data_IF_802079005111
#
_entry.id   IF_802079005111
#
_cell.length_a   1.000
_cell.length_b   1.000
_cell.length_c   1.000
_cell.angle_alpha   90.00
_cell.angle_beta   90.00
_cell.angle_gamma   90.00
#
_symmetry.space_group_name_H-M   'P 1'
#
loop_
_entity.id
_entity.type
_entity.pdbx_description
1 polymer ?
#
# COMPACT_ATOMS: atom_id res chain seq x y z
N UNK A 1 26.19 -40.17 -22.53
CA UNK A 1 26.39 -39.28 -21.37
C UNK A 1 25.83 -37.87 -21.44
N UNK A 2 25.33 -37.54 -20.61
CA UNK A 2 24.21 -36.34 -20.70
C UNK A 2 25.01 -35.54 -19.79
N UNK A 3 25.21 -34.17 -20.78
CA UNK A 3 26.17 -33.11 -20.14
C UNK A 3 25.10 -32.09 -19.55
N UNK A 4 25.05 -32.66 -17.97
CA UNK A 4 24.31 -31.78 -17.03
C UNK A 4 24.99 -30.08 -17.36
N UNK A 5 24.00 -29.27 -17.93
CA UNK A 5 24.18 -27.56 -17.98
C UNK A 5 24.16 -27.36 -16.54
N UNK A 6 25.60 -26.17 -16.58
CA UNK A 6 25.85 -25.39 -15.61
C UNK A 6 24.72 -24.34 -14.84
N UNK A 7 25.01 -24.22 -13.58
CA UNK A 7 23.88 -23.06 -13.25
C UNK A 7 23.73 -21.83 -14.17
N UNK A 8 25.13 -21.93 -14.36
CA UNK A 8 24.80 -20.37 -15.52
C UNK A 8 24.61 -20.02 -17.00
N UNK A 9 24.77 -21.45 -17.38
CA UNK A 9 24.02 -21.64 -18.66
C UNK A 9 22.73 -21.83 -18.93
N UNK A 10 22.45 -22.44 -17.28
CA UNK A 10 21.11 -21.87 -17.30
C UNK A 10 20.30 -20.64 -17.12
N UNK A 11 21.26 -20.02 -16.37
CA UNK A 11 20.39 -18.75 -15.97
C UNK A 11 20.59 -18.14 -17.54
N UNK A 12 21.75 -17.93 -17.94
CA UNK A 12 21.94 -17.37 -19.15
C UNK A 12 20.60 -17.53 -20.22
N UNK A 13 20.21 -18.96 -20.45
CA UNK A 13 19.45 -19.20 -21.39
C UNK A 13 18.22 -19.30 -21.04
N UNK A 14 17.99 -18.44 -19.73
CA UNK A 14 16.54 -18.35 -18.98
C UNK A 14 16.68 -16.60 -19.10
N UNK A 15 17.36 -15.79 -19.86
CA UNK A 15 17.14 -14.64 -19.97
C UNK A 15 17.58 -14.21 -18.56
N UNK A 16 18.34 -14.37 -17.69
CA UNK A 16 18.27 -13.57 -16.34
C UNK A 16 19.45 -12.35 -16.50
N UNK A 17 18.87 -11.50 -16.83
CA UNK A 17 20.21 -9.72 -16.67
C UNK A 17 20.37 -10.07 -15.11
N UNK A 18 21.70 -9.84 -14.89
CA UNK A 18 22.20 -9.73 -13.77
C UNK A 18 21.07 -8.68 -12.58
N UNK A 19 20.93 -9.00 -11.46
CA UNK A 19 20.19 -8.66 -10.75
C UNK A 19 20.51 -7.23 -10.61
N UNK A 20 19.73 -6.24 -10.67
CA UNK A 20 19.85 -4.83 -10.22
C UNK A 20 19.62 -4.40 -8.95
N UNK A 21 19.82 -4.34 -7.80
CA UNK A 21 19.56 -4.44 -6.79
C UNK A 21 19.09 -2.55 -6.36
N UNK A 22 17.85 -3.08 -6.92
CA UNK A 22 16.50 -2.36 -6.41
C UNK A 22 16.41 -2.51 -4.89
N UNK A 23 16.61 -1.39 -4.47
CA UNK A 23 16.21 -0.76 -2.90
C UNK A 23 14.45 -0.89 -3.09
N UNK A 24 14.01 -1.39 -3.54
CA UNK A 24 12.09 -1.49 -2.79
C UNK A 24 12.27 -1.04 -1.58
N UNK A 25 12.04 0.14 -1.28
CA UNK A 25 11.22 0.71 -0.11
C UNK A 25 9.89 -0.01 -0.20
N UNK A 26 9.51 -1.27 0.23
CA UNK A 26 8.14 -1.63 0.83
C UNK A 26 6.88 -1.36 -0.03
N UNK A 27 6.72 -1.51 -1.25
CA UNK A 27 5.57 -1.90 -2.25
C UNK A 27 5.83 -2.43 -2.84
N UNK A 28 6.61 -3.96 -3.01
CA UNK A 28 6.56 -5.15 -4.01
C UNK A 28 5.26 -4.93 -4.51
N UNK A 29 4.92 -6.26 -5.00
CA UNK A 29 3.37 -6.53 -5.96
C UNK A 29 2.16 -6.81 -5.02
N UNK A 30 2.46 -6.77 -3.86
CA UNK A 30 1.53 -7.08 -3.07
C UNK A 30 1.50 -6.06 -1.76
N UNK A 31 2.01 -4.26 -2.36
CA UNK A 31 1.72 -3.08 -1.58
C UNK A 31 0.40 -2.97 -1.43
N UNK A 32 -0.78 -2.60 -2.26
CA UNK A 32 -1.84 -2.91 -2.15
C UNK A 32 -2.55 -3.94 -0.99
N UNK A 33 -2.41 -4.71 -1.11
CA UNK A 33 -3.03 -6.17 0.17
C UNK A 33 -1.91 -5.32 1.30
N UNK A 34 -0.94 -5.01 1.59
CA UNK A 34 -0.18 -4.47 3.14
C UNK A 34 -1.09 -3.38 3.54
N UNK A 35 -1.18 -2.18 2.35
CA UNK A 35 -2.23 -1.06 2.42
C UNK A 35 -3.76 -1.93 3.11
N UNK A 36 -4.46 -2.85 2.62
CA UNK A 36 -5.43 -3.09 2.98
C UNK A 36 -5.74 -3.93 4.33
N UNK A 37 -4.43 -4.56 5.13
CA UNK A 37 -4.30 -4.91 5.70
C UNK A 37 -4.40 -3.78 7.32
N UNK A 38 -3.32 -2.78 6.58
CA UNK A 38 -3.31 -1.53 7.56
C UNK A 38 -4.36 -1.14 7.81
N UNK A 39 -4.92 -0.35 7.15
CA UNK A 39 -6.50 0.12 6.86
C UNK A 39 -7.54 -0.72 7.70
N UNK A 40 -7.20 -1.87 7.96
CA UNK A 40 -7.90 -2.85 8.82
C UNK A 40 -7.93 -2.57 9.98
N UNK A 41 -6.53 -2.76 10.57
CA UNK A 41 -6.19 -2.63 11.85
C UNK A 41 -6.11 -0.87 12.89
N UNK A 42 -6.17 -0.41 11.70
CA UNK A 42 -6.07 1.32 12.31
C UNK A 42 -7.44 1.59 12.49
N UNK A 43 -8.30 1.14 11.16
CA UNK A 43 -9.26 1.82 11.31
C UNK A 43 -10.67 1.54 11.91
N UNK A 44 -11.09 2.11 13.20
CA UNK A 44 -12.30 1.45 13.70
C UNK A 44 -13.49 1.87 13.93
N UNK A 45 -14.76 1.52 13.52
CA UNK A 45 -15.87 2.02 14.14
C UNK A 45 -16.04 2.74 14.64
N UNK A 46 -16.61 4.30 14.09
CA UNK A 46 -16.54 5.58 14.73
C UNK A 46 -17.39 5.51 16.25
N UNK A 47 -17.75 5.77 17.38
CA UNK A 47 -18.89 5.97 18.16
C UNK A 47 -19.02 7.13 18.65
N UNK A 48 -18.60 8.18 17.85
CA UNK A 48 -19.35 9.71 18.12
C UNK A 48 -20.38 10.04 17.47
N UNK A 49 -20.75 11.37 17.05
CA UNK A 49 -21.80 11.63 15.90
C UNK A 49 -22.35 11.21 14.30
N UNK A 50 -21.03 10.46 14.24
CA UNK A 50 -20.95 9.82 12.89
C UNK A 50 -21.14 8.10 13.40
N UNK A 51 -22.08 7.68 13.99
CA UNK A 51 -21.73 6.35 14.04
C UNK A 51 -21.73 5.15 12.75
N UNK A 52 -20.73 4.52 13.16
CA UNK A 52 -20.39 3.37 11.70
C UNK A 52 -19.17 3.86 10.59
N UNK A 53 -19.22 5.09 10.70
CA UNK A 53 -17.59 5.62 9.50
C UNK A 53 -16.46 5.14 10.22
N UNK A 54 -15.87 3.80 10.08
CA UNK A 54 -14.41 3.87 10.51
C UNK A 54 -13.65 5.02 10.15
N UNK A 55 -12.61 5.50 11.44
CA UNK A 55 -11.94 6.71 11.20
C UNK A 55 -10.73 5.72 12.25
N UNK A 56 -9.18 6.25 12.09
CA UNK A 56 -8.39 6.04 13.03
C UNK A 56 -8.45 7.16 14.12
N UNK A 57 -8.50 6.21 15.29
CA UNK A 57 -8.82 7.32 16.49
C UNK A 57 -7.53 8.00 16.87
N UNK A 58 -5.91 7.60 16.12
CA UNK A 58 -4.66 8.62 16.74
C UNK A 58 -4.25 9.35 16.23
N UNK A 59 -5.98 9.96 14.61
CA UNK A 59 -5.35 10.84 14.17
C UNK A 59 -6.06 12.14 15.03
N UNK A 60 -5.48 13.13 15.19
CA UNK A 60 -4.97 14.42 16.17
C UNK A 60 -5.23 15.50 15.12
N UNK A 61 -5.22 15.38 14.14
CA UNK A 61 -5.06 17.05 13.21
C UNK A 61 -5.93 16.18 11.50
N UNK A 62 -6.79 17.34 11.56
CA UNK A 62 -7.05 16.95 10.25
C UNK A 62 -6.86 18.06 9.11
N UNK A 63 -6.29 18.58 7.93
CA UNK A 63 -6.33 19.12 7.04
C UNK A 63 -6.75 18.81 5.77
N UNK A 64 -6.95 19.76 4.79
CA UNK A 64 -7.53 19.39 3.28
C UNK A 64 -6.43 19.30 2.58
N UNK A 65 -6.02 18.26 1.75
CA UNK A 65 -4.98 17.90 0.90
C UNK A 65 -5.43 17.56 -0.29
N UNK A 66 -5.04 19.06 -1.55
CA UNK A 66 -5.02 18.65 -2.78
C UNK A 66 -4.47 17.34 -3.69
N UNK A 67 -5.60 16.73 -4.31
CA UNK A 67 -5.10 16.05 -5.20
C UNK A 67 -5.57 16.37 -6.80
N UNK A 68 -4.55 15.78 -7.62
CA UNK A 68 -5.01 15.59 -9.21
C UNK A 68 -6.11 14.58 -9.61
N UNK A 69 -6.84 15.07 -10.34
CA UNK A 69 -8.28 13.71 -10.64
C UNK A 69 -7.40 12.67 -10.63
N UNK A 70 -6.85 12.42 -11.25
CA UNK A 70 -5.64 10.65 -11.95
C UNK A 70 -5.81 10.08 -10.14
N UNK A 71 -4.70 11.05 -9.34
CA UNK A 71 -4.88 10.64 -8.38
C UNK A 71 -5.93 10.33 -7.06
N UNK A 72 -6.97 10.91 -7.63
CA UNK A 72 -7.60 10.40 -6.59
C UNK A 72 -8.95 9.42 -7.04
N UNK A 73 -8.60 8.93 -8.46
CA UNK A 73 -9.53 8.03 -9.16
C UNK A 73 -8.96 6.69 -8.61
N UNK A 74 -7.40 6.89 -8.94
CA UNK A 74 -6.66 5.72 -8.29
C UNK A 74 -6.95 5.69 -6.60
N UNK A 75 -6.87 6.44 -5.68
CA UNK A 75 -7.54 6.73 -4.61
C UNK A 75 -8.50 6.04 -4.21
N UNK A 76 -9.46 6.20 -5.23
CA UNK A 76 -11.23 5.68 -5.36
C UNK A 76 -11.21 3.88 -5.49
N UNK A 77 -10.21 3.51 -6.32
CA UNK A 77 -10.22 2.42 -6.67
C UNK A 77 -9.78 1.50 -5.64
N UNK A 78 -8.19 2.09 -4.90
CA UNK A 78 -7.60 1.21 -3.66
C UNK A 78 -8.83 1.48 -2.32
N UNK A 79 -9.69 2.31 -2.34
CA UNK A 79 -10.37 2.50 -1.07
C UNK A 79 -11.22 1.60 -1.89
N UNK A 80 -12.01 1.25 -2.78
CA UNK A 80 -12.91 -0.20 -3.02
C UNK A 80 -12.73 -0.98 -2.77
N UNK A 81 -11.86 -1.21 -3.28
CA UNK A 81 -10.79 -2.68 -3.04
C UNK A 81 -10.37 -3.06 -1.85
N UNK A 82 -10.02 -1.93 -0.83
CA UNK A 82 -9.86 -2.14 0.69
C UNK A 82 -11.30 -2.56 1.80
N UNK A 83 -12.06 -2.00 0.70
CA UNK A 83 -13.09 -1.85 1.75
C UNK A 83 -13.90 -3.15 1.90
N UNK A 84 -14.62 -3.67 2.79
CA UNK A 84 -15.49 -4.84 3.00
C UNK A 84 -17.06 -4.12 3.18
N UNK A 85 -17.71 -5.36 3.01
CA UNK A 85 -19.03 -5.62 3.85
C UNK A 85 -19.30 -4.48 5.42
N UNK A 86 -18.10 -4.95 6.14
CA UNK A 86 -18.79 -4.45 7.68
C UNK A 86 -17.70 -3.36 7.74
N UNK A 87 -17.14 -2.84 7.04
CA UNK A 87 -15.99 -1.75 7.22
C UNK A 87 -15.70 -0.99 5.73
N UNK A 88 -16.57 -0.06 5.52
CA UNK A 88 -16.16 1.07 4.17
C UNK A 88 -14.91 1.96 4.08
N UNK A 89 -14.09 2.44 3.49
CA UNK A 89 -12.87 2.95 3.26
C UNK A 89 -13.06 4.19 2.57
N UNK A 90 -12.32 5.34 2.67
CA UNK A 90 -13.02 6.29 2.03
C UNK A 90 -11.10 6.65 1.23
N UNK A 91 -11.19 7.46 0.10
CA UNK A 91 -10.26 7.70 -0.46
C UNK A 91 -9.39 8.63 0.53
N UNK A 92 -9.98 9.30 1.03
CA UNK A 92 -9.09 10.25 1.94
C UNK A 92 -8.43 9.27 3.32
N UNK A 93 -8.77 8.59 3.37
CA UNK A 93 -8.41 7.32 4.51
C UNK A 93 -7.34 6.91 3.99
N UNK A 94 -7.05 6.41 2.99
CA UNK A 94 -6.22 5.59 2.39
C UNK A 94 -5.00 6.80 1.57
N UNK A 95 -5.58 7.51 1.47
CA UNK A 95 -4.59 9.10 1.67
C UNK A 95 -3.97 9.41 2.78
N UNK A 96 -4.55 9.41 3.77
CA UNK A 96 -3.66 9.50 4.88
C UNK A 96 -2.85 8.83 5.44
N UNK A 97 -2.83 7.26 5.29
CA UNK A 97 -2.08 6.04 5.56
C UNK A 97 -1.15 6.45 4.75
N UNK A 98 -1.19 6.55 3.47
CA UNK A 98 -0.38 6.32 2.45
C UNK A 98 0.94 7.71 2.47
N UNK A 99 0.19 9.36 3.22
CA UNK A 99 1.23 10.05 3.63
C UNK A 99 1.91 9.79 5.03
N UNK A 100 1.37 9.44 6.00
CA UNK A 100 2.44 8.16 7.04
C UNK A 100 3.32 7.41 6.68
N UNK A 101 3.06 6.41 6.26
CA UNK A 101 3.81 5.41 5.67
C UNK A 101 5.32 5.96 4.47
N UNK A 102 4.46 7.07 3.71
CA UNK A 102 5.44 6.89 3.19
C UNK A 102 6.39 8.73 3.86
N UNK A 103 5.96 8.98 4.96
CA UNK A 103 7.07 9.37 5.65
C UNK A 103 7.33 8.97 6.84
N UNK A 104 7.46 7.39 7.15
CA UNK A 104 7.98 6.51 8.17
C UNK A 104 9.80 6.51 7.41
N UNK A 105 9.86 5.85 6.17
CA UNK A 105 11.39 6.01 5.77
C UNK A 105 11.93 6.76 5.82
N UNK A 106 10.94 8.64 5.99
CA UNK A 106 12.21 9.95 5.34
C UNK A 106 12.66 10.11 7.21
N UNK A 107 11.92 9.15 8.23
CA UNK A 107 12.22 10.37 9.32
C UNK A 107 13.84 9.37 9.74
N UNK A 108 13.97 8.18 9.32
CA UNK A 108 14.94 7.17 9.85
C UNK A 108 15.84 7.51 9.05
N UNK A 109 16.19 8.35 7.75
CA UNK A 109 16.93 8.94 7.32
C UNK A 109 18.03 10.28 8.16
#
# INVERSE_FOLDING_TARGET
MTSVKSREQIRWALGADPPVVVRATGHGPFGVLSLATELGERLVPSHGARRGRPTDPEWEIRRLVGFRRETWDQLNELAARASTPRRRVSPAQVAALLVEKGLEPLRSA
#
